data_IF_327697768836
#
_entry.id   IF_327697768836
#
_cell.length_a   1.000
_cell.length_b   1.000
_cell.length_c   1.000
_cell.angle_alpha   90.00
_cell.angle_beta   90.00
_cell.angle_gamma   90.00
#
_symmetry.space_group_name_H-M   'P 1'
#
loop_
_entity.id
_entity.type
_entity.pdbx_description
1 polymer ?
#
# COMPACT_ATOMS: atom_id res chain seq x y z
N UNK A 1 -9.42 13.31 -7.05
CA UNK A 1 -9.37 11.57 -7.11
C UNK A 1 -8.20 11.33 -6.98
N UNK A 2 -7.01 11.76 -7.34
CA UNK A 2 -5.68 11.15 -7.03
C UNK A 2 -5.20 11.83 -5.67
N UNK A 3 -5.30 12.57 -4.89
CA UNK A 3 -5.12 12.41 -3.75
C UNK A 3 -5.70 11.76 -2.81
N UNK A 4 -6.81 11.49 -3.40
CA UNK A 4 -7.49 10.38 -2.39
C UNK A 4 -6.92 8.29 -2.62
N UNK A 5 -6.67 8.50 -3.25
CA UNK A 5 -5.36 7.40 -3.79
C UNK A 5 -4.40 7.44 -3.38
N UNK A 6 -3.64 8.35 -3.22
CA UNK A 6 -2.65 8.73 -2.94
C UNK A 6 -2.46 8.41 -1.40
N UNK A 7 -3.02 9.20 -0.83
CA UNK A 7 -3.25 8.93 0.73
C UNK A 7 -3.66 7.71 1.33
N UNK A 8 -4.54 6.78 0.50
CA UNK A 8 -4.75 5.23 1.03
C UNK A 8 -3.50 4.58 0.25
N UNK A 9 -2.75 4.80 -0.67
CA UNK A 9 -1.64 3.71 -0.69
C UNK A 9 -0.73 4.37 0.34
N UNK A 10 -0.40 5.71 0.43
CA UNK A 10 0.49 5.90 1.69
C UNK A 10 0.06 5.25 2.75
N UNK A 11 -1.22 5.19 3.47
CA UNK A 11 -1.69 4.25 4.30
C UNK A 11 -1.20 2.62 4.66
N UNK A 12 -1.22 2.36 3.18
CA UNK A 12 -1.73 0.89 2.48
C UNK A 12 -0.03 0.66 3.37
N UNK A 13 1.13 1.38 2.73
CA UNK A 13 2.68 0.98 2.27
C UNK A 13 2.90 1.69 4.46
N UNK A 14 2.64 2.57 4.92
CA UNK A 14 2.63 2.82 6.10
C UNK A 14 2.01 1.39 7.47
N UNK A 15 1.36 0.81 7.12
CA UNK A 15 0.37 -0.06 7.48
C UNK A 15 1.58 -1.00 7.89
N UNK A 16 2.42 -1.73 6.85
CA UNK A 16 3.03 -2.76 7.34
C UNK A 16 4.18 -2.23 7.94
N UNK A 17 4.64 -0.27 7.77
CA UNK A 17 6.02 0.16 8.93
C UNK A 17 5.72 -0.14 10.07
N UNK A 18 4.24 0.52 10.32
CA UNK A 18 3.40 0.18 11.24
C UNK A 18 3.23 -0.89 12.53
N UNK A 19 2.99 -2.18 11.76
CA UNK A 19 2.95 -3.41 12.54
C UNK A 19 4.11 -4.15 12.29
N UNK A 20 5.18 -3.87 12.21
CA UNK A 20 6.33 -4.38 12.22
C UNK A 20 6.83 -3.72 13.54
N UNK A 21 6.62 -2.35 13.48
CA UNK A 21 7.31 -1.33 14.75
C UNK A 21 8.64 -0.82 14.39
N UNK A 22 8.42 -0.60 12.94
CA UNK A 22 9.97 -0.02 12.10
C UNK A 22 10.36 1.60 12.00
N UNK A 23 11.63 0.79 12.41
CA UNK A 23 12.23 2.94 12.35
C UNK A 23 11.97 3.68 11.23
N UNK A 24 10.81 4.84 11.34
CA UNK A 24 10.41 5.94 10.66
C UNK A 24 11.56 6.41 10.13
N UNK A 25 12.80 6.31 10.59
CA UNK A 25 13.81 7.03 9.95
C UNK A 25 14.91 5.92 9.05
N UNK A 26 14.58 4.78 8.94
CA UNK A 26 14.87 3.90 8.22
C UNK A 26 14.23 3.85 6.77
N UNK A 27 12.80 3.74 6.93
CA UNK A 27 12.06 3.14 6.18
C UNK A 27 11.58 4.67 5.14
N UNK A 28 11.71 5.44 5.96
CA UNK A 28 11.60 6.61 5.60
C UNK A 28 12.03 6.88 4.06
N UNK A 29 13.22 7.27 3.51
CA UNK A 29 13.68 7.36 2.71
C UNK A 29 12.92 6.43 1.54
N UNK A 30 12.99 4.97 1.66
CA UNK A 30 11.95 4.17 0.84
C UNK A 30 10.20 4.37 0.35
N UNK A 31 10.28 4.64 1.44
CA UNK A 31 9.05 5.63 1.38
C UNK A 31 8.27 6.72 0.75
N UNK A 32 9.31 7.39 1.18
CA UNK A 32 9.56 8.62 0.18
C UNK A 32 9.73 8.60 -1.69
N UNK A 33 10.54 7.52 -1.67
CA UNK A 33 11.16 7.39 -2.71
C UNK A 33 10.10 6.44 -3.85
N UNK A 34 9.44 6.04 -3.34
CA UNK A 34 8.06 5.21 -3.52
C UNK A 34 7.00 6.04 -3.69
N UNK A 35 6.54 7.01 -2.83
CA UNK A 35 5.29 7.97 -3.06
C UNK A 35 5.85 8.94 -4.50
N UNK A 36 7.24 9.55 -3.99
CA UNK A 36 7.96 10.19 -5.15
C UNK A 36 7.70 9.92 -6.66
N UNK A 37 7.87 9.12 -6.89
CA UNK A 37 7.84 8.13 -8.51
C UNK A 37 6.65 8.12 -9.02
N UNK A 38 5.72 7.54 -8.33
CA UNK A 38 4.16 7.38 -8.78
C UNK A 38 3.08 8.64 -8.57
N UNK A 39 3.23 9.69 -7.11
CA UNK A 39 2.51 10.39 -6.72
C UNK A 39 2.82 11.82 -6.59
N UNK A 40 3.76 12.04 -7.86
CA UNK A 40 4.72 13.50 -7.46
C UNK A 40 4.96 14.13 -5.85
N UNK A 41 5.02 13.12 -4.68
CA UNK A 41 4.77 13.82 -3.45
C UNK A 41 6.63 14.12 -2.89
N UNK A 42 6.01 15.19 -2.63
CA UNK A 42 7.47 15.83 -2.12
C UNK A 42 7.95 15.26 -0.53
N UNK A 43 9.13 15.12 -0.56
CA UNK A 43 9.90 14.31 1.26
C UNK A 43 9.26 14.88 2.01
N UNK A 44 8.70 16.18 2.31
CA UNK A 44 7.95 17.03 3.51
C UNK A 44 6.27 16.43 3.59
N UNK A 45 5.97 16.43 2.31
CA UNK A 45 4.46 15.98 2.03
C UNK A 45 4.24 13.82 2.39
N UNK A 46 5.73 13.56 2.25
CA UNK A 46 5.48 11.91 2.43
C UNK A 46 5.85 11.41 3.66
N UNK A 47 6.86 12.57 4.56
CA UNK A 47 7.26 12.43 6.12
C UNK A 47 6.06 12.66 6.79
N UNK A 48 4.90 13.86 6.03
CA UNK A 48 4.36 13.98 7.09
C UNK A 48 2.41 12.36 7.15
N UNK A 49 3.15 12.26 5.78
CA UNK A 49 1.45 11.15 5.38
C UNK A 49 2.17 9.95 6.58
N UNK A 50 3.17 9.50 6.56
CA UNK A 50 3.72 8.57 7.16
C UNK A 50 3.94 9.00 8.83
N UNK A 51 4.27 10.52 9.69
CA UNK A 51 4.22 10.61 10.57
C UNK A 51 2.91 10.54 11.11
N UNK A 52 2.07 10.73 10.39
CA UNK A 52 0.09 10.85 10.75
C UNK A 52 0.14 9.48 11.05
N UNK A 53 0.10 8.44 9.70
CA UNK A 53 0.02 7.00 9.82
C UNK A 53 0.33 6.14 11.01
N UNK A 54 1.64 6.57 11.51
CA UNK A 54 2.09 6.14 12.72
C UNK A 54 1.74 6.14 13.96
N UNK A 55 0.69 7.97 14.11
CA UNK A 55 0.20 8.13 15.03
C UNK A 55 -1.37 7.91 15.20
N UNK A 56 -1.73 7.73 13.79
CA UNK A 56 -3.46 7.32 14.25
C UNK A 56 -3.99 5.64 13.42
N UNK A 57 -4.69 5.12 13.78
CA UNK A 57 -5.06 3.81 13.75
C UNK A 57 -5.75 3.93 12.02
N UNK A 58 -4.89 2.84 11.43
CA UNK A 58 -4.74 2.65 9.92
C UNK A 58 -6.46 2.01 9.76
N UNK A 59 -7.04 2.16 8.65
CA UNK A 59 -8.22 1.43 8.74
C UNK A 59 -7.63 1.00 7.56
N UNK A 60 -7.09 -0.63 7.29
CA UNK A 60 -6.39 -1.12 6.24
C UNK A 60 -7.74 -1.56 5.16
N UNK A 61 -8.72 -1.82 5.70
CA UNK A 61 -10.10 -2.46 4.57
C UNK A 61 -10.79 -0.98 3.90
N UNK A 62 -10.34 0.05 4.80
CA UNK A 62 -10.94 1.11 4.19
C UNK A 62 -10.39 1.72 3.17
N UNK A 63 -9.38 1.47 2.89
CA UNK A 63 -8.05 1.95 2.23
C UNK A 63 -7.38 0.72 1.09
N UNK A 64 -7.57 -0.05 1.21
CA UNK A 64 -8.07 -1.65 0.59
C UNK A 64 -9.60 -0.67 -0.78
N UNK A 65 -10.54 -0.76 0.20
CA UNK A 65 -11.63 -0.46 -1.30
C UNK A 65 -11.50 0.69 -1.75
N UNK A 66 -10.98 2.05 -1.01
CA UNK A 66 -10.58 3.06 -2.46
C UNK A 66 -10.13 2.89 -2.87
N UNK A 67 -8.90 1.87 -3.07
CA UNK A 67 -7.96 1.70 -3.65
C UNK A 67 -8.38 0.77 -4.97
N UNK A 68 -8.98 0.17 -4.48
CA UNK A 68 -9.88 -0.93 -5.39
C UNK A 68 -10.77 -0.14 -6.22
N UNK A 69 -11.67 0.41 -5.98
CA UNK A 69 -12.82 1.25 -6.51
C UNK A 69 -11.79 2.14 -7.42
N UNK A 70 -11.11 2.55 -7.07
CA UNK A 70 -10.21 3.81 -8.08
C UNK A 70 -9.53 3.09 -9.47
N UNK A 71 -8.98 2.03 -9.19
CA UNK A 71 -7.94 0.99 -9.80
C UNK A 71 -8.67 -0.04 -10.40
N UNK A 72 -10.31 -0.09 -10.13
CA UNK A 72 -10.79 -1.43 -10.95
C UNK A 72 -10.32 -2.35 -11.91
N UNK A 73 -10.42 -1.52 -13.16
CA UNK A 73 -10.18 -2.18 -14.09
C UNK A 73 -8.64 -1.78 -14.21
N UNK A 74 -7.95 -1.38 -13.61
CA UNK A 74 -6.55 -0.93 -13.71
C UNK A 74 -5.53 -2.09 -12.95
N UNK A 75 -4.86 -3.23 -13.35
CA UNK A 75 -4.57 -4.00 -12.86
C UNK A 75 -2.94 -3.35 -12.95
N UNK A 76 -2.29 -3.24 -14.14
CA UNK A 76 -1.23 -2.79 -13.93
C UNK A 76 -0.72 -1.98 -12.77
N UNK A 77 -1.34 -0.53 -12.61
CA UNK A 77 -1.24 0.33 -11.11
C UNK A 77 -1.10 -0.64 -10.04
N UNK A 78 -2.43 -2.08 -10.07
CA UNK A 78 -2.51 -2.73 -8.65
C UNK A 78 -1.10 -3.24 -8.75
N UNK A 79 -0.45 -3.70 -9.31
CA UNK A 79 0.53 -4.74 -9.96
C UNK A 79 1.52 -4.30 -9.20
N UNK A 80 2.06 -2.70 -9.74
CA UNK A 80 2.97 -1.50 -9.27
C UNK A 80 2.76 -1.55 -7.48
N UNK A 81 1.49 -1.02 -6.71
CA UNK A 81 1.35 -0.86 -5.98
C UNK A 81 2.01 -2.22 -4.70
N UNK A 82 1.41 -3.27 -5.63
CA UNK A 82 2.20 -4.50 -4.68
C UNK A 82 3.58 -4.90 -4.65
N UNK A 83 4.09 -4.50 -6.11
CA UNK A 83 5.69 -4.47 -6.15
C UNK A 83 6.22 -3.18 -5.16
N UNK A 84 5.72 -2.14 -4.63
CA UNK A 84 6.28 -1.06 -3.74
C UNK A 84 5.62 -2.02 -2.79
N UNK A 85 4.51 -2.22 -2.24
CA UNK A 85 4.64 -3.29 -0.69
C UNK A 85 5.67 -3.99 -0.79
N UNK A 86 5.56 -4.95 -1.48
CA UNK A 86 6.84 -6.19 -1.82
C UNK A 86 8.44 -5.39 -1.26
N UNK A 87 8.54 -4.58 -1.57
CA UNK A 87 9.45 -3.57 -1.70
C UNK A 87 9.60 -3.02 -0.44
N UNK A 88 8.49 -2.40 0.47
CA UNK A 88 8.80 -2.50 2.00
C UNK A 88 9.09 -3.79 2.45
N UNK A 89 8.54 -4.66 2.26
CA UNK A 89 8.55 -5.63 3.10
C UNK A 89 9.74 -6.57 3.18
N UNK A 90 10.90 -6.69 2.35
CA UNK A 90 11.50 -7.16 2.10
C UNK A 90 12.64 -5.88 2.66
N UNK A 91 12.10 -4.94 2.91
CA UNK A 91 13.38 -3.93 3.29
C UNK A 91 14.28 -4.31 4.29
N UNK A 92 13.03 -5.66 5.57
CA UNK A 92 14.12 -6.11 6.93
C UNK A 92 13.72 -7.43 7.11
N UNK A 93 13.73 -7.79 7.60
CA UNK A 93 13.77 -9.40 8.01
C UNK A 93 12.39 -10.00 7.20
N UNK A 94 12.10 -10.71 6.40
CA UNK A 94 11.06 -11.10 6.24
C UNK A 94 10.83 -12.59 6.86
N UNK A 95 9.03 -12.85 7.36
CA UNK A 95 9.02 -13.47 8.55
C UNK A 95 7.69 -14.26 7.81
N UNK A 96 7.06 -15.55 8.02
CA UNK A 96 6.05 -16.02 7.62
C UNK A 96 5.05 -15.21 7.92
N UNK A 97 4.52 -14.32 8.77
CA UNK A 97 3.44 -13.30 8.84
C UNK A 97 3.63 -12.05 7.61
N UNK A 98 4.68 -11.75 7.29
CA UNK A 98 4.65 -10.81 6.24
C UNK A 98 4.06 -11.26 4.90
N UNK A 99 4.29 -12.65 4.81
CA UNK A 99 3.55 -13.62 3.41
C UNK A 99 2.27 -13.37 3.84
N UNK A 100 1.52 -14.03 4.61
CA UNK A 100 0.11 -14.33 4.83
C UNK A 100 -0.38 -12.49 4.31
N UNK A 101 0.45 -11.19 5.15
CA UNK A 101 -0.07 -9.98 4.54
C UNK A 101 -0.10 -9.90 3.37
N UNK A 102 0.87 -10.10 2.65
CA UNK A 102 1.09 -9.77 1.10
C UNK A 102 -0.46 -10.37 0.60
N UNK A 103 0.05 -11.60 0.84
CA UNK A 103 -1.54 -12.77 -0.12
C UNK A 103 -2.57 -12.16 -0.07
N UNK A 104 -3.00 -11.72 1.62
CA UNK A 104 -4.23 -10.77 1.99
C UNK A 104 -4.63 -9.60 1.39
N UNK A 105 -3.89 -8.75 1.05
CA UNK A 105 -3.72 -6.98 0.27
C UNK A 105 -3.91 -7.47 -1.14
N UNK A 106 -2.94 -8.40 -1.48
CA UNK A 106 -3.38 -8.97 -3.12
C UNK A 106 -4.16 -9.35 -3.08
N UNK A 107 -4.77 -10.28 -2.99
CA UNK A 107 -6.11 -11.08 -2.78
C UNK A 107 -7.20 -9.83 -2.33
N UNK A 108 -7.27 -9.24 -1.53
CA UNK A 108 -8.04 -8.00 -1.89
C UNK A 108 -7.99 -7.12 -2.78
N UNK A 109 -6.81 -6.68 -3.69
CA UNK A 109 -6.69 -6.22 -5.01
C UNK A 109 -7.24 -6.08 -5.80
N UNK A 110 -7.81 -8.15 -5.90
CA UNK A 110 -7.95 -8.50 -7.12
C UNK A 110 -8.97 -9.35 -7.20
N UNK A 111 -9.67 -9.51 -6.03
CA UNK A 111 -11.28 -9.94 -5.51
C UNK A 111 -12.49 -9.75 -6.67
N UNK A 112 -12.47 -8.36 -6.96
CA UNK A 112 -13.20 -8.26 -8.31
C UNK A 112 -13.46 -8.65 -9.45
N UNK A 113 -12.05 -8.79 -9.68
CA UNK A 113 -11.23 -9.31 -11.07
C UNK A 113 -11.81 -10.96 -11.04
N UNK A 114 -11.26 -11.64 -10.04
CA UNK A 114 -11.62 -13.01 -10.13
C UNK A 114 -13.18 -13.36 -10.45
N UNK A 115 -14.16 -12.55 -9.44
CA UNK A 115 -15.44 -12.95 -9.56
C UNK A 115 -16.50 -12.37 -11.22
N UNK A 116 -15.47 -11.31 -11.93
CA UNK A 116 -16.02 -11.11 -13.33
C UNK A 116 -15.32 -12.38 -14.13
N UNK A 117 -14.38 -13.34 -13.55
CA UNK A 117 -13.86 -14.41 -14.55
C UNK A 117 -14.95 -15.45 -14.23
N UNK A 118 -15.43 -15.80 -12.67
CA UNK A 118 -16.37 -16.91 -12.87
C UNK A 118 -17.74 -16.31 -13.81
N UNK A 119 -18.24 -15.43 -14.18
CA UNK A 119 -19.70 -14.83 -14.55
C UNK A 119 -19.11 -15.00 -15.92
N UNK A 120 -17.87 -15.19 -16.41
CA UNK A 120 -17.83 -14.99 -18.22
C UNK A 120 -17.16 -16.44 -18.82
N UNK A 121 -17.73 -17.60 -17.91
CA UNK A 121 -17.44 -18.87 -17.78
C UNK A 121 -18.86 -19.88 -18.17
#
# INVERSE_FOLDING_TARGET
MQTKIKNSVAALLAYIVKKDKRDINKEGPLFCDILGADFDCSHDECMRLLSNAMQSDIDLEAHLDIINEALRNDKLSKMHILEQLNHIIYSDKITEDDYKEFEYIKERLFSYDEKNKAKRM
#
